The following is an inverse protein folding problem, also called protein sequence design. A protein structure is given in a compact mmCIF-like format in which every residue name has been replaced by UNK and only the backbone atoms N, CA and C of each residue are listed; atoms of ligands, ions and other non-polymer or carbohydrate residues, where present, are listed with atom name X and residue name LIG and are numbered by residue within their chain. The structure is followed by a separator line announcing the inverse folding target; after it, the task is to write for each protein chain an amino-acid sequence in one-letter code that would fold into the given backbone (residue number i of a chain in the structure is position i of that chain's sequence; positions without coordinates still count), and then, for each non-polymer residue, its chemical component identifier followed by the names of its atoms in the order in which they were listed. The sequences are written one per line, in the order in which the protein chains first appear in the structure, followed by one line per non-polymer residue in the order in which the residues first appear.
data_IF_350144106697
#
_entry.id   IF_350144106697
#
_cell.length_a   1.000
_cell.length_b   1.000
_cell.length_c   1.000
_cell.angle_alpha   90.00
_cell.angle_beta   90.00
_cell.angle_gamma   90.00
#
_symmetry.space_group_name_H-M   'P 1'
#
loop_
_entity.id
_entity.type
_entity.pdbx_description
1 polymer ?
#
# COMPACT_ATOMS: atom_id res chain seq x y z
N UNK A 1 3.65 0.30 -28.92
CA UNK A 1 3.27 1.77 -28.28
C UNK A 1 4.20 1.17 -27.10
N UNK A 2 4.59 2.36 -26.24
CA UNK A 2 5.06 2.43 -25.10
C UNK A 2 3.98 2.85 -24.04
N UNK A 3 3.79 1.55 -23.09
CA UNK A 3 2.59 2.31 -22.32
C UNK A 3 3.38 2.36 -20.48
N UNK A 4 3.32 3.07 -19.74
CA UNK A 4 3.27 3.18 -18.74
C UNK A 4 2.43 2.95 -17.83
N UNK A 5 1.72 1.65 -17.04
CA UNK A 5 0.78 1.18 -16.39
C UNK A 5 1.02 2.10 -14.86
N UNK A 6 -0.26 2.30 -14.06
CA UNK A 6 -0.30 2.61 -12.88
C UNK A 6 -2.13 2.71 -12.44
N UNK A 7 -1.55 3.25 -10.91
CA UNK A 7 -3.32 3.49 -10.16
C UNK A 7 -2.84 5.22 -10.08
N UNK A 8 -4.64 5.00 -10.37
CA UNK A 8 -4.87 6.76 -9.97
C UNK A 8 -4.28 7.00 -8.39
N UNK A 9 -4.74 8.30 -8.63
CA UNK A 9 -4.28 8.90 -7.25
C UNK A 9 -2.97 9.60 -6.93
N UNK A 10 -2.44 9.60 -5.42
CA UNK A 10 -0.82 9.97 -5.50
C UNK A 10 0.62 9.74 -6.65
N UNK A 11 -0.18 8.56 -6.71
CA UNK A 11 0.94 7.48 -7.73
C UNK A 11 1.19 7.92 -9.11
N UNK A 12 -0.03 8.75 -9.68
CA UNK A 12 -0.21 9.15 -10.84
C UNK A 12 0.82 10.74 -10.94
N UNK A 13 0.64 11.33 -9.79
CA UNK A 13 1.44 12.67 -9.88
C UNK A 13 2.95 12.45 -10.31
N UNK A 14 3.64 11.49 -10.28
CA UNK A 14 4.90 11.05 -10.69
C UNK A 14 4.64 9.89 -11.62
N UNK A 15 4.12 8.93 -12.36
CA UNK A 15 4.22 8.46 -13.15
C UNK A 15 3.36 8.92 -14.21
N UNK A 16 2.55 10.23 -14.98
CA UNK A 16 2.20 10.67 -15.61
C UNK A 16 3.60 11.92 -15.97
N UNK A 17 4.15 12.29 -15.81
CA UNK A 17 5.57 12.72 -15.77
C UNK A 17 6.38 12.05 -16.55
N UNK A 18 6.63 11.02 -15.46
CA UNK A 18 7.64 9.66 -16.13
C UNK A 18 6.98 9.54 -17.40
N UNK A 19 5.93 9.20 -17.69
CA UNK A 19 5.60 8.51 -19.08
C UNK A 19 5.32 9.23 -19.96
N UNK A 20 5.53 10.86 -19.75
CA UNK A 20 6.03 12.12 -21.14
C UNK A 20 7.72 12.15 -21.24
N UNK A 21 7.91 11.88 -20.16
CA UNK A 21 9.77 11.75 -20.68
C UNK A 21 10.20 10.18 -21.25
N UNK A 22 9.31 9.41 -21.12
CA UNK A 22 9.87 7.91 -21.82
C UNK A 22 9.03 8.30 -23.08
N UNK A 23 8.52 9.18 -23.60
CA UNK A 23 7.33 9.14 -24.70
C UNK A 23 6.39 8.17 -24.85
N UNK A 24 5.88 7.81 -23.45
CA UNK A 24 5.14 6.34 -23.21
C UNK A 24 3.70 7.26 -23.01
N UNK A 25 2.58 6.35 -23.23
CA UNK A 25 1.19 6.70 -22.71
C UNK A 25 0.87 6.11 -21.31
N UNK A 26 0.45 7.49 -20.77
CA UNK A 26 0.05 6.58 -19.24
C UNK A 26 -1.03 5.66 -19.47
N UNK A 27 -1.32 4.55 -18.92
CA UNK A 27 -2.54 4.11 -18.80
C UNK A 27 -2.81 3.62 -17.27
N UNK A 28 -4.13 4.21 -16.96
CA UNK A 28 -4.66 3.95 -15.89
C UNK A 28 -5.37 2.54 -15.39
N UNK A 29 -4.65 1.97 -14.44
CA UNK A 29 -5.81 0.65 -13.58
C UNK A 29 -5.86 0.81 -12.70
N UNK A 30 -6.92 0.37 -12.17
CA UNK A 30 -7.25 -0.15 -10.86
C UNK A 30 -6.40 -0.96 -10.43
N UNK A 31 -6.23 -1.02 -8.77
CA UNK A 31 -5.09 -1.71 -8.01
C UNK A 31 -5.01 -3.34 -8.61
N UNK A 32 -6.44 -4.50 -9.27
CA UNK A 32 -6.42 -5.43 -9.23
C UNK A 32 -5.84 -5.92 -11.02
N UNK A 33 -6.82 -4.87 -11.57
CA UNK A 33 -6.22 -4.98 -13.15
C UNK A 33 -5.17 -4.80 -13.75
N UNK A 34 -4.63 -3.40 -12.90
CA UNK A 34 -2.86 -3.36 -12.89
C UNK A 34 -2.48 -5.08 -12.92
N UNK A 35 -2.41 -5.02 -11.58
CA UNK A 35 -1.49 -6.67 -11.26
C UNK A 35 -1.82 -7.75 -12.21
N UNK A 36 -3.09 -7.53 -12.54
CA UNK A 36 -3.52 -8.90 -13.77
C UNK A 36 -3.04 -8.45 -14.87
N UNK A 37 -2.51 -7.54 -15.51
CA UNK A 37 -2.15 -7.42 -16.81
C UNK A 37 -0.59 -7.72 -16.49
N UNK A 38 0.15 -6.97 -15.90
CA UNK A 38 1.25 -7.10 -15.62
C UNK A 38 1.62 -9.40 -15.34
N UNK A 39 0.95 -9.81 -14.46
CA UNK A 39 1.05 -11.15 -14.29
C UNK A 39 0.94 -11.81 -15.86
N UNK A 40 -0.09 -11.50 -16.63
CA UNK A 40 -0.44 -11.88 -17.95
C UNK A 40 0.98 -11.40 -18.56
N UNK A 41 1.71 -10.74 -18.57
CA UNK A 41 3.32 -10.03 -19.38
C UNK A 41 2.05 -9.06 -20.24
N UNK A 42 1.58 -8.38 -20.35
CA UNK A 42 1.57 -7.47 -21.71
C UNK A 42 2.47 -6.17 -21.76
N UNK A 43 3.49 -6.06 -22.60
CA UNK A 43 4.02 -5.41 -22.88
C UNK A 43 4.01 -3.82 -22.29
N UNK A 44 5.13 -3.47 -21.51
CA UNK A 44 4.87 -2.02 -21.03
C UNK A 44 5.89 -2.07 -19.78
N UNK A 45 5.90 -0.64 -19.48
CA UNK A 45 6.43 -0.18 -17.75
C UNK A 45 5.24 -0.44 -16.74
N UNK A 46 5.65 -1.09 -16.07
CA UNK A 46 4.67 -1.36 -14.68
C UNK A 46 5.32 -0.56 -13.22
N UNK A 47 4.10 0.18 -12.93
CA UNK A 47 4.50 0.81 -11.22
C UNK A 47 3.14 -0.36 -10.37
N UNK A 48 3.93 -1.55 -9.54
CA UNK A 48 3.02 -2.21 -8.63
C UNK A 48 4.23 -2.58 -7.36
N UNK A 49 2.71 -3.09 -6.86
CA UNK A 49 3.36 -3.56 -5.30
C UNK A 49 3.37 -5.68 -5.73
N UNK A 50 4.64 -5.78 -5.14
CA UNK A 50 5.33 -7.05 -5.43
C UNK A 50 5.66 -7.39 -6.78
N UNK A 51 6.81 -6.77 -6.78
CA UNK A 51 7.28 -6.88 -8.19
C UNK A 51 8.63 -8.20 -7.91
N UNK A 52 8.40 -8.93 -6.92
CA UNK A 52 8.69 -10.35 -6.58
C UNK A 52 8.81 -11.08 -7.69
N UNK A 53 7.14 -10.73 -8.25
CA UNK A 53 6.67 -11.74 -9.08
C UNK A 53 6.68 -11.20 -10.77
N UNK A 54 7.25 -12.24 -11.68
CA UNK A 54 7.62 -12.15 -12.81
C UNK A 54 9.39 -11.48 -13.29
N UNK A 55 9.66 -12.17 -13.87
CA UNK A 55 11.41 -11.76 -14.81
C UNK A 55 11.48 -10.69 -15.57
N UNK A 56 10.57 -9.60 -15.58
CA UNK A 56 10.89 -8.01 -15.78
C UNK A 56 12.14 -7.70 -15.76
N UNK A 57 12.72 -6.84 -16.58
CA UNK A 57 13.99 -6.23 -16.29
C UNK A 57 14.18 -4.96 -15.93
N UNK A 58 14.60 -4.46 -14.70
CA UNK A 58 14.70 -3.73 -14.58
C UNK A 58 16.42 -3.59 -14.42
N UNK A 59 17.28 -2.33 -15.09
CA UNK A 59 18.37 -2.33 -14.95
C UNK A 59 18.78 -2.04 -13.67
N UNK A 60 20.10 -2.00 -13.26
CA UNK A 60 21.08 -1.78 -12.05
C UNK A 60 20.64 -0.53 -11.47
N UNK A 61 19.79 -0.38 -10.21
CA UNK A 61 19.93 0.95 -9.85
C UNK A 61 21.41 1.57 -8.85
N UNK A 62 21.41 2.70 -9.44
CA UNK A 62 22.55 3.66 -9.62
C UNK A 62 23.00 3.68 -7.93
N UNK A 63 22.30 3.69 -6.81
CA UNK A 63 22.90 4.38 -5.74
C UNK A 63 22.64 2.40 -5.04
N UNK A 64 23.31 1.84 -3.91
CA UNK A 64 23.28 0.77 -3.81
C UNK A 64 21.49 -0.02 -3.12
N UNK A 65 21.21 -0.40 -2.67
CA UNK A 65 19.70 -1.18 -2.79
C UNK A 65 20.06 -1.60 -1.25
N UNK A 66 18.93 -0.61 0.08
CA UNK A 66 19.02 -1.85 1.22
C UNK A 66 18.90 -3.11 0.94
N UNK A 67 19.97 -3.91 2.06
CA UNK A 67 20.31 -4.87 2.27
C UNK A 67 18.85 -5.99 2.05
N UNK A 68 17.74 -5.46 2.77
CA UNK A 68 16.58 -6.16 3.15
C UNK A 68 15.74 -6.09 1.70
N UNK A 69 16.28 -5.52 0.88
CA UNK A 69 15.56 -5.23 -0.61
C UNK A 69 16.60 -6.00 -1.77
N UNK A 70 17.94 -6.23 -1.13
CA UNK A 70 19.21 -7.00 -2.22
C UNK A 70 18.15 -8.20 -2.86
N UNK A 71 17.66 -9.02 -3.15
CA UNK A 71 16.87 -9.60 -3.52
C UNK A 71 15.93 -9.54 -4.81
N UNK A 72 15.55 -8.00 -4.73
CA UNK A 72 14.43 -7.44 -5.61
C UNK A 72 15.45 -6.49 -6.66
N UNK A 73 17.17 -6.79 -6.86
CA UNK A 73 17.71 -6.51 -7.41
C UNK A 73 17.96 -6.79 -9.11
N UNK A 74 17.64 -5.95 -9.90
CA UNK A 74 17.28 -6.10 -11.43
C UNK A 74 16.14 -6.41 -11.60
N UNK A 75 15.13 -6.49 -10.66
CA UNK A 75 13.49 -6.91 -10.79
C UNK A 75 12.95 -5.87 -10.67
N UNK A 76 13.00 -4.37 -10.43
CA UNK A 76 12.91 -3.29 -9.76
C UNK A 76 13.66 -1.99 -10.30
N UNK A 77 12.86 -0.85 -10.53
CA UNK A 77 13.15 0.27 -9.82
C UNK A 77 13.34 0.82 -8.72
N UNK A 78 14.11 0.83 -7.90
CA UNK A 78 13.80 1.27 -6.11
C UNK A 78 12.80 2.58 -5.82
N UNK A 79 11.38 3.09 -6.00
CA UNK A 79 10.45 3.49 -6.10
C UNK A 79 10.18 3.09 -4.22
N UNK A 80 10.42 3.45 -3.14
CA UNK A 80 9.81 3.20 -2.18
C UNK A 80 8.48 3.92 -1.82
N UNK A 81 7.44 2.73 -1.66
CA UNK A 81 6.18 3.06 -1.70
C UNK A 81 5.64 3.87 -0.86
N UNK A 82 4.37 4.36 -0.48
CA UNK A 82 3.89 4.83 0.77
C UNK A 82 3.97 4.26 2.00
N UNK A 83 4.14 4.68 2.82
CA UNK A 83 4.38 4.67 4.09
C UNK A 83 2.90 4.60 4.83
N UNK A 84 2.47 3.62 5.12
CA UNK A 84 1.02 3.35 5.74
C UNK A 84 1.40 4.00 7.32
N UNK A 85 0.88 4.60 7.73
CA UNK A 85 0.76 5.48 9.03
C UNK A 85 -0.51 5.66 10.00
N UNK A 86 -0.11 5.43 11.31
CA UNK A 86 -1.68 5.81 11.91
C UNK A 86 -1.75 7.31 12.19
N UNK A 87 -3.13 7.69 12.86
CA UNK A 87 -3.42 8.67 13.11
C UNK A 87 -4.58 8.31 14.59
N UNK A 88 -4.52 9.24 15.41
CA UNK A 88 -5.30 9.06 16.49
C UNK A 88 -5.57 10.93 17.25
N UNK A 89 -6.52 11.10 17.74
CA UNK A 89 -7.09 12.04 18.15
C UNK A 89 -6.57 12.46 20.11
N UNK A 90 -6.04 11.05 20.39
CA UNK A 90 -5.41 10.96 21.69
C UNK A 90 -5.97 10.30 22.96
N UNK A 91 -7.48 10.08 22.18
CA UNK A 91 -8.60 8.81 23.48
C UNK A 91 -8.10 7.53 23.18
N UNK A 92 -8.00 7.16 21.77
CA UNK A 92 -7.12 5.72 21.76
C UNK A 92 -5.75 5.25 21.46
N UNK A 93 -5.49 4.22 21.89
CA UNK A 93 -4.56 3.77 21.37
C UNK A 93 -3.67 3.22 20.12
N UNK A 94 -4.98 2.68 19.39
CA UNK A 94 -5.58 1.72 18.01
C UNK A 94 -6.69 2.13 17.44
N UNK A 95 -6.83 1.56 16.31
CA UNK A 95 -7.90 2.10 15.45
C UNK A 95 -9.17 0.28 16.34
N UNK A 96 -8.87 -0.61 16.55
CA UNK A 96 -9.96 -1.62 17.57
C UNK A 96 -10.48 -0.93 18.81
N UNK A 97 -9.87 -0.21 18.89
CA UNK A 97 -10.15 0.47 21.06
C UNK A 97 -11.27 1.42 20.49
N UNK A 98 -11.16 1.94 19.06
CA UNK A 98 -12.11 3.21 18.90
C UNK A 98 -13.18 2.39 18.73
N UNK A 99 -14.42 3.62 19.11
CA UNK A 99 -15.95 3.33 18.37
C UNK A 99 -15.93 3.54 17.15
N UNK A 100 -17.22 2.54 17.05
CA UNK A 100 -17.43 2.35 15.52
C UNK A 100 -18.31 3.65 14.75
N UNK A 101 -18.01 3.92 13.56
CA UNK A 101 -18.19 4.78 12.75
C UNK A 101 -17.29 5.97 13.21
N UNK A 102 -16.55 5.91 14.17
CA UNK A 102 -15.50 7.03 14.44
C UNK A 102 -13.81 6.29 14.18
N UNK A 103 -13.70 5.07 13.51
CA UNK A 103 -12.70 4.54 12.49
C UNK A 103 -12.22 5.59 11.08
N UNK A 104 -11.25 5.96 10.72
CA UNK A 104 -11.31 6.05 9.38
C UNK A 104 -10.03 5.04 8.58
N UNK A 105 -10.83 4.10 8.17
CA UNK A 105 -10.04 2.72 7.26
C UNK A 105 -10.56 3.22 5.81
N UNK A 106 -10.49 3.23 4.70
CA UNK A 106 -10.70 3.03 3.53
C UNK A 106 -11.43 1.56 2.91
N UNK A 107 -12.84 1.66 2.64
CA UNK A 107 -13.40 0.56 2.35
C UNK A 107 -14.13 0.92 1.12
N UNK A 108 -13.64 0.81 -0.10
CA UNK A 108 -14.00 1.11 -1.53
C UNK A 108 -13.97 -0.79 -2.50
N UNK A 109 -14.89 -0.54 -3.24
CA UNK A 109 -14.89 -1.53 -4.07
C UNK A 109 -13.87 -1.52 -5.28
N UNK A 110 -12.66 -2.44 -5.76
CA UNK A 110 -12.15 -2.33 -6.63
C UNK A 110 -10.52 -1.60 -5.70
N UNK A 111 -10.88 -1.23 -4.72
CA UNK A 111 -9.18 -0.61 -4.02
C UNK A 111 -9.44 -2.31 -2.92
N UNK A 112 -8.17 -2.26 -2.43
CA UNK A 112 -7.82 -3.25 -1.49
C UNK A 112 -7.93 -3.30 -0.37
N UNK A 113 -8.91 -3.96 -0.22
CA UNK A 113 -10.03 -3.91 1.15
C UNK A 113 -8.96 -4.87 2.30
N UNK A 114 -7.88 -5.33 1.50
CA UNK A 114 -7.19 -6.42 2.17
C UNK A 114 -5.73 -5.87 2.69
N UNK A 115 -5.42 -4.44 1.78
CA UNK A 115 -4.55 -3.76 2.48
C UNK A 115 -5.11 -2.70 2.77
N UNK A 116 -6.29 -2.21 3.25
CA UNK A 116 -6.40 -0.66 3.49
C UNK A 116 -7.64 -0.77 4.90
N UNK A 117 -8.54 -2.07 4.74
CA UNK A 117 -9.20 -1.96 5.73
C UNK A 117 -8.68 -3.64 6.51
N UNK A 118 -8.49 -4.87 5.91
CA UNK A 118 -8.40 -5.72 7.16
C UNK A 118 -6.95 -6.13 7.48
N UNK A 119 -5.81 -5.61 6.83
CA UNK A 119 -4.37 -6.14 7.33
C UNK A 119 -3.60 -4.56 8.44
N UNK A 120 -4.84 -3.48 8.52
CA UNK A 120 -4.25 -2.31 9.80
C UNK A 120 -5.06 -3.64 10.81
N UNK A 121 -5.77 -4.17 10.62
CA UNK A 121 -6.48 -4.92 11.79
C UNK A 121 -5.89 -6.09 12.36
N UNK A 122 -5.50 -6.81 11.24
CA UNK A 122 -5.31 -8.33 11.77
C UNK A 122 -3.75 -7.43 12.20
N UNK A 123 -2.82 -6.63 12.35
CA UNK A 123 -1.54 -6.27 12.67
C UNK A 123 -1.73 -5.72 13.80
N UNK A 124 -2.95 -5.25 14.29
CA UNK A 124 -3.40 -5.14 15.86
C UNK A 124 -3.69 -6.31 16.50
N UNK A 125 -4.86 -6.64 15.95
CA UNK A 125 -5.56 -8.30 16.97
C UNK A 125 -4.57 -9.31 16.66
N UNK A 126 -3.57 -9.68 15.51
CA UNK A 126 -2.94 -10.86 15.20
C UNK A 126 -3.94 -12.07 15.05
N UNK A 127 -5.02 -11.76 14.83
CA UNK A 127 -5.83 -13.13 14.87
C UNK A 127 -7.30 -12.59 13.54
N UNK A 128 -7.10 -12.95 12.69
CA UNK A 128 -8.02 -13.20 11.14
C UNK A 128 -9.38 -13.42 12.00
N UNK A 129 -10.32 -14.00 12.37
CA UNK A 129 -11.75 -14.07 12.93
C UNK A 129 -11.74 -12.72 13.85
N UNK A 130 -10.55 -12.16 14.49
CA UNK A 130 -11.17 -10.62 15.18
C UNK A 130 -10.63 -9.76 13.97
N UNK A 131 -9.95 -9.36 13.05
CA UNK A 131 -10.02 -8.86 12.31
C UNK A 131 -10.92 -8.34 11.47
N UNK A 132 -11.36 -9.54 10.97
CA UNK A 132 -12.61 -9.92 10.13
C UNK A 132 -13.54 -9.41 10.76
N UNK A 133 -13.99 -9.80 12.31
CA UNK A 133 -15.20 -9.24 13.07
C UNK A 133 -15.69 -7.76 12.88
N UNK A 134 -14.37 -7.23 13.60
CA UNK A 134 -13.98 -5.79 13.54
C UNK A 134 -14.07 -5.21 12.28
N UNK A 135 -13.67 -5.44 10.96
CA UNK A 135 -13.50 -5.08 9.65
C UNK A 135 -14.98 -4.99 9.59
N UNK A 136 -15.77 -5.67 9.57
CA UNK A 136 -17.69 -6.03 8.90
C UNK A 136 -17.66 -5.25 10.03
N UNK A 137 -18.09 -4.60 11.30
CA UNK A 137 -18.16 -3.78 12.12
C UNK A 137 -18.08 -2.34 11.84
N UNK A 138 -16.85 -2.19 11.82
CA UNK A 138 -16.90 -0.86 10.97
C UNK A 138 -17.22 -0.46 9.81
N UNK A 139 -17.16 -1.64 8.68
CA UNK A 139 -17.71 -1.23 7.57
C UNK A 139 -19.17 -0.93 7.76
N UNK A 140 -19.93 -1.55 8.47
CA UNK A 140 -21.06 -1.52 8.69
C UNK A 140 -21.48 -0.05 8.90
N UNK A 141 -21.34 0.70 10.21
CA UNK A 141 -20.94 2.37 10.78
C UNK A 141 -20.49 3.54 9.56
N UNK A 142 -20.23 3.20 8.41
CA UNK A 142 -19.58 3.86 7.84
C UNK A 142 -18.09 4.04 7.51
N UNK A 143 -17.54 3.69 6.35
CA UNK A 143 -16.25 3.89 6.08
C UNK A 143 -15.90 4.86 5.22
N UNK A 144 -15.13 6.19 5.34
CA UNK A 144 -14.62 6.59 4.49
C UNK A 144 -14.42 5.84 2.84
N UNK A 145 -14.97 6.76 1.45
CA UNK A 145 -14.90 5.45 0.35
C UNK A 145 -13.58 6.40 -0.38
N UNK A 146 -13.41 7.33 0.06
CA UNK A 146 -12.17 8.32 -0.33
C UNK A 146 -11.07 8.89 0.01
N UNK A 147 -9.38 8.76 -0.04
CA UNK A 147 -8.41 9.36 0.68
C UNK A 147 -9.09 10.85 1.06
N UNK A 148 -9.32 11.38 0.24
CA UNK A 148 -10.00 13.52 0.75
C UNK A 148 -11.12 12.91 1.29
N UNK A 149 -12.14 11.87 1.35
CA UNK A 149 -13.33 12.03 2.52
C UNK A 149 -12.23 11.38 4.18
N UNK A 150 -11.71 10.39 3.91
CA UNK A 150 -10.51 10.10 5.10
C UNK A 150 -9.96 11.41 5.53
N UNK A 151 -9.35 12.34 4.92
CA UNK A 151 -8.40 13.40 5.57
C UNK A 151 -9.52 14.31 6.02
N UNK A 152 -10.75 14.79 5.26
CA UNK A 152 -11.18 15.85 5.89
C UNK A 152 -12.25 15.25 6.79
N UNK A 153 -12.19 13.85 7.15
CA UNK A 153 -12.88 13.47 8.60
C UNK A 153 -12.12 13.24 9.39
N UNK A 154 -10.77 13.43 9.71
CA UNK A 154 -9.69 13.95 10.61
C UNK A 154 -9.62 14.72 11.28
N UNK A 155 -9.79 15.68 10.02
CA UNK A 155 -9.26 17.49 10.04
C UNK A 155 -10.56 17.86 10.83
N UNK A 156 -11.88 17.29 10.21
CA UNK A 156 -13.25 17.57 10.90
C UNK A 156 -13.46 16.94 12.38
N UNK A 157 -12.66 16.05 12.94
CA UNK A 157 -12.71 15.47 13.95
C UNK A 157 -13.48 14.27 14.19
N UNK A 158 -14.06 13.90 13.13
CA UNK A 158 -15.32 12.45 12.93
C UNK A 158 -14.32 11.62 13.23
N UNK A 159 -13.30 11.44 13.00
CA UNK A 159 -12.45 9.83 12.95
C UNK A 159 -11.58 10.16 14.30
N UNK A 160 -11.72 9.49 15.27
CA UNK A 160 -11.16 9.93 16.29
C UNK A 160 -9.64 8.64 16.17
N UNK A 161 -9.46 7.67 15.34
CA UNK A 161 -8.44 6.73 15.44
C UNK A 161 -8.47 6.58 13.51
N UNK A 162 -7.62 6.64 12.79
CA UNK A 162 -7.26 6.07 11.21
C UNK A 162 -5.73 5.55 10.82
N UNK A 163 -5.67 4.44 9.74
CA UNK A 163 -5.17 4.45 9.05
C UNK A 163 -4.95 5.20 8.16
N UNK A 164 -3.77 5.14 7.20
CA UNK A 164 -3.77 6.02 6.09
C UNK A 164 -2.09 6.09 5.42
N UNK A 165 -2.25 6.53 3.93
CA UNK A 165 -0.76 6.45 4.05
C UNK A 165 -0.19 7.94 3.66
N UNK A 166 0.74 8.10 4.11
CA UNK A 166 1.38 9.68 4.76
C UNK A 166 1.06 10.52 3.35
N UNK A 167 1.53 10.17 2.22
CA UNK A 167 1.25 10.81 0.43
C UNK A 167 -0.38 11.40 0.69
N UNK A 168 -1.25 10.90 1.51
CA UNK A 168 -2.51 11.59 1.25
C UNK A 168 -2.83 12.81 2.31
N UNK A 169 -1.96 13.05 3.38
CA UNK A 169 -2.09 13.85 4.44
C UNK A 169 -0.98 14.38 5.25
N UNK A 170 0.12 15.11 3.82
CA UNK A 170 1.11 15.78 4.93
C UNK A 170 1.37 16.27 6.00
N UNK A 171 0.45 17.11 6.10
CA UNK A 171 -0.21 18.47 7.23
C UNK A 171 -0.45 17.86 8.15
N UNK A 172 -1.06 16.30 8.42
CA UNK A 172 -1.53 15.82 9.92
C UNK A 172 -0.38 15.30 10.57
N UNK A 173 -0.25 15.37 11.83
CA UNK A 173 0.58 14.70 12.75
C UNK A 173 0.30 13.20 12.90
N UNK A 174 1.17 11.97 11.94
CA UNK A 174 1.16 11.04 12.04
C UNK A 174 1.41 10.21 12.96
N UNK A 175 1.86 9.14 13.52
CA UNK A 175 2.08 7.86 14.69
C UNK A 175 2.58 6.61 13.54
N UNK A 176 3.51 6.02 14.00
CA UNK A 176 3.84 4.86 13.80
C UNK A 176 2.48 3.66 13.88
N UNK A 177 2.55 2.61 13.46
CA UNK A 177 1.63 1.86 13.54
C UNK A 177 1.78 1.47 14.85
N UNK A 178 0.55 1.43 15.61
CA UNK A 178 0.67 0.95 17.61
C UNK A 178 1.38 -0.31 17.71
N UNK A 179 0.87 -1.28 16.98
CA UNK A 179 1.53 -2.67 17.34
C UNK A 179 3.17 -2.60 17.22
N UNK A 180 2.99 -2.64 15.74
CA UNK A 180 4.80 -2.17 15.25
C UNK A 180 5.49 -1.54 15.95
N UNK A 181 4.95 -0.34 16.30
CA UNK A 181 5.97 0.73 16.78
C UNK A 181 6.84 1.38 16.04
N UNK A 182 6.42 0.78 14.56
CA UNK A 182 6.96 1.46 13.22
C UNK A 182 5.75 1.75 11.85
N UNK A 183 6.63 2.73 11.38
CA UNK A 183 5.62 3.25 10.15
C UNK A 183 5.38 1.41 9.29
N UNK A 184 4.68 1.02 8.04
CA UNK A 184 4.65 0.03 7.26
C UNK A 184 4.75 0.68 5.81
N UNK A 185 6.05 0.19 5.17
CA UNK A 185 6.31 0.28 3.99
C UNK A 185 5.29 -0.14 3.05
N UNK A 186 4.47 -0.11 2.27
CA UNK A 186 4.32 -0.39 0.73
C UNK A 186 5.38 -0.66 -0.23
N UNK A 187 5.50 -1.98 -0.49
CA UNK A 187 6.67 -1.87 -1.46
C UNK A 187 6.43 -2.08 -3.19
N UNK A 188 6.82 -0.58 -3.51
CA UNK A 188 5.88 -0.27 -4.91
C UNK A 188 7.42 -0.35 -5.57
N UNK A 189 7.60 -0.78 -7.31
CA UNK A 189 8.52 -0.91 -7.82
C UNK A 189 8.24 -0.31 -9.25
N UNK A 190 8.72 0.20 -10.46
CA UNK A 190 9.05 0.07 -11.56
C UNK A 190 9.34 -0.93 -12.11
N UNK A 191 8.56 -1.60 -12.91
CA UNK A 191 9.26 -3.01 -13.83
C UNK A 191 8.88 -2.49 -15.40
N UNK A 192 9.74 -3.38 -16.13
CA UNK A 192 9.52 -3.73 -17.46
C UNK A 192 8.65 -5.03 -18.19
N UNK A 193 7.96 -4.57 -19.06
CA UNK A 193 8.07 -6.09 -19.61
C UNK A 193 8.21 -5.91 -21.35
N UNK A 194 8.82 -6.33 -21.71
CA UNK A 194 8.84 -6.98 -23.51
C UNK A 194 9.19 -5.11 -24.05
N UNK A 195 9.32 -4.64 -23.28
CA UNK A 195 9.71 -2.99 -23.63
C UNK A 195 11.26 -2.52 -23.05
N UNK A 196 11.75 -1.73 -24.43
CA UNK A 196 13.24 -1.34 -24.09
C UNK A 196 12.73 0.81 -23.63
N UNK A 197 13.03 0.96 -22.29
CA UNK A 197 13.42 1.86 -22.28
C UNK A 197 14.15 2.44 -20.95
N UNK A 198 14.96 3.58 -21.66
CA UNK A 198 15.99 4.19 -20.41
C UNK A 198 15.63 5.07 -19.55
N UNK A 199 15.57 5.05 -18.08
CA UNK A 199 14.98 5.71 -17.16
C UNK A 199 16.06 6.69 -16.69
N UNK A 200 15.17 8.24 -16.11
CA UNK A 200 16.30 8.71 -16.26
C UNK A 200 16.60 8.89 -14.49
N UNK A 201 17.93 9.37 -14.49
CA UNK A 201 18.48 8.91 -12.88
C UNK A 201 17.50 9.45 -11.68
N UNK A 202 16.68 10.32 -11.61
CA UNK A 202 16.14 11.27 -10.70
C UNK A 202 15.02 10.48 -10.43
N UNK A 203 14.42 9.60 -10.74
CA UNK A 203 13.59 8.78 -10.22
C UNK A 203 13.78 7.11 -9.49
N UNK A 204 15.18 6.92 -9.82
CA UNK A 204 15.94 5.91 -9.42
C UNK A 204 16.52 5.88 -7.98
N UNK A 205 15.55 6.49 -7.09
CA UNK A 205 16.47 6.62 -5.57
C UNK A 205 17.63 7.12 -4.94
N UNK A 206 16.70 8.67 -4.35
CA UNK A 206 15.90 8.16 -3.18
C UNK A 206 14.39 8.52 -3.85
N UNK A 207 13.68 7.67 -2.98
CA UNK A 207 11.93 8.01 -3.80
C UNK A 207 12.18 9.67 -3.93
N UNK A 208 11.15 10.08 -4.65
CA UNK A 208 10.71 10.78 -4.70
C UNK A 208 10.60 12.32 -3.62
N UNK A 209 9.91 11.68 -2.29
CA UNK A 209 10.18 12.15 -0.84
C UNK A 209 11.43 12.81 -0.69
N UNK A 210 12.43 12.10 -0.56
CA UNK A 210 13.67 12.71 -0.27
C UNK A 210 14.19 13.10 -1.02
N UNK A 211 14.34 13.34 -2.02
CA UNK A 211 14.93 14.75 -2.87
C UNK A 211 14.38 15.48 -3.29
N UNK A 212 12.45 15.44 -2.93
CA UNK A 212 11.45 16.84 -3.07
C UNK A 212 12.13 17.48 -1.90
N UNK A 213 11.44 19.25 -1.96
CA UNK A 213 11.60 20.08 -0.75
C UNK A 213 10.70 19.09 0.14
N UNK A 214 11.37 18.53 1.26
CA UNK A 214 10.57 18.42 2.13
C UNK A 214 9.23 19.01 2.73
N UNK A 215 9.42 20.16 2.54
CA UNK A 215 9.01 21.00 3.28
C UNK A 215 7.53 20.88 4.13
N UNK A 216 6.45 19.97 3.15
CA UNK A 216 5.13 19.78 4.14
C UNK A 216 5.25 17.94 4.64
N UNK A 217 6.39 17.40 4.38
CA UNK A 217 6.49 16.24 4.86
C UNK A 217 7.58 16.40 6.05
N UNK A 218 8.25 17.27 6.83
CA UNK A 218 9.50 17.20 6.91
C UNK A 218 9.58 16.85 8.69
N UNK A 219 8.35 16.67 9.20
CA UNK A 219 7.77 16.60 10.54
C UNK A 219 7.79 15.03 10.63
N UNK A 220 7.30 14.28 9.82
CA UNK A 220 6.65 13.02 9.52
C UNK A 220 8.11 12.31 8.82
N UNK A 221 9.42 12.92 8.33
CA UNK A 221 10.31 12.23 7.75
C UNK A 221 10.98 11.28 8.58
N UNK A 222 11.19 10.98 9.60
CA UNK A 222 11.29 9.82 10.77
C UNK A 222 10.59 8.38 10.81
N UNK A 223 9.12 9.00 10.12
CA UNK A 223 8.19 7.95 10.21
C UNK A 223 8.62 6.96 8.84
N UNK A 224 9.03 8.11 7.53
CA UNK A 224 9.23 7.21 6.65
C UNK A 224 10.81 6.22 6.75
N UNK A 225 11.87 7.06 7.42
CA UNK A 225 13.00 6.80 7.83
C UNK A 225 13.07 5.24 8.83
N UNK A 226 12.04 5.14 9.71
CA UNK A 226 11.85 3.60 10.19
C UNK A 226 10.81 2.95 9.82
N UNK A 227 10.57 3.14 8.76
CA UNK A 227 9.50 1.99 7.89
C UNK A 227 9.91 0.87 8.24
N UNK A 228 9.10 0.00 8.17
CA UNK A 228 9.38 -1.36 7.63
C UNK A 228 8.47 -2.41 6.64
N UNK A 229 9.21 -2.89 5.74
CA UNK A 229 8.08 -3.92 4.96
C UNK A 229 7.89 -5.01 5.51
N UNK A 230 6.53 -5.27 5.57
CA UNK A 230 5.90 -6.56 6.53
C UNK A 230 5.02 -6.96 5.13
N UNK A 231 5.09 -6.66 4.03
CA UNK A 231 4.41 -7.54 3.33
C UNK A 231 5.40 -8.33 2.02
N UNK A 232 5.75 -9.63 2.05
CA UNK A 232 6.31 -10.42 1.55
C UNK A 232 6.29 -11.09 0.30
N UNK A 233 7.26 -11.23 -0.69
CA UNK A 233 6.75 -12.41 -1.85
C UNK A 233 5.23 -13.01 -1.60
N UNK A 234 5.01 -12.87 -3.28
CA UNK A 234 3.42 -13.27 -3.04
C UNK A 234 2.02 -12.49 -2.41
N UNK A 235 2.55 -11.22 -1.75
CA UNK A 235 1.72 -10.54 -1.05
C UNK A 235 0.59 -10.43 -2.30
N UNK A 236 0.40 -9.84 -3.49
CA UNK A 236 -0.48 -9.86 -4.67
C UNK A 236 -1.57 -10.82 -4.84
N UNK A 237 -0.72 -12.30 -4.82
CA UNK A 237 -1.27 -13.16 -4.89
C UNK A 237 -2.30 -13.79 -4.25
N UNK A 238 -1.67 -12.99 -2.82
CA UNK A 238 -2.51 -13.27 -1.63
C UNK A 238 -3.62 -12.49 -1.59
N UNK A 239 -3.08 -11.24 -1.68
CA UNK A 239 -4.52 -9.90 -2.08
C UNK A 239 -5.59 -10.51 -3.47
N UNK A 240 -4.79 -10.99 -4.25
CA UNK A 240 -5.61 -11.15 -5.16
C UNK A 240 -6.93 -12.25 -4.82
N UNK A 241 -6.75 -13.62 -4.09
CA UNK A 241 -7.33 -14.50 -3.32
C UNK A 241 -8.11 -14.18 -2.21
N UNK A 242 -7.55 -13.21 -1.25
CA UNK A 242 -8.24 -12.63 -0.54
C UNK A 242 -9.68 -11.64 -0.57
N UNK A 243 -9.15 -10.66 -1.63
CA UNK A 243 -10.38 -9.44 -1.43
C UNK A 243 -11.23 -10.20 -2.14
N UNK A 244 -11.89 -11.10 -2.72
CA UNK A 244 -13.18 -11.55 -3.13
C UNK A 244 -13.84 -12.07 -1.44
N UNK A 245 -13.25 -13.11 -0.94
CA UNK A 245 -13.22 -13.07 0.49
C UNK A 245 -13.64 -12.61 1.37
N UNK A 246 -12.70 -10.94 1.35
CA UNK A 246 -12.86 -10.24 2.36
C UNK A 246 -14.65 -9.38 1.87
N UNK A 247 -14.37 -9.43 0.26
CA UNK A 247 -16.02 -8.70 0.23
C UNK A 247 -16.96 -9.61 -0.07
N UNK A 248 -17.01 -10.66 -0.08
CA UNK A 248 -18.40 -11.75 0.26
C UNK A 248 -18.64 -11.66 1.72
N UNK A 249 -17.23 -11.45 2.83
CA UNK A 249 -17.98 -11.86 4.08
C UNK A 249 -18.46 -10.24 4.36
N UNK A 250 -17.80 -9.10 4.28
CA UNK A 250 -18.40 -7.91 4.52
C UNK A 250 -20.01 -7.39 4.13
N UNK A 251 -20.07 -7.90 3.15
CA UNK A 251 -21.55 -8.09 2.42
C UNK A 251 -22.21 -9.55 3.10
N UNK A 252 -21.66 -10.01 4.08
CA UNK A 252 -22.57 -11.39 4.88
C UNK A 252 -22.59 -12.39 3.88
N UNK A 253 -22.19 -12.65 2.72
CA UNK A 253 -22.69 -13.73 1.81
C UNK A 253 -21.56 -15.07 2.60
N UNK A 254 -20.56 -14.77 3.10
CA UNK A 254 -19.85 -15.60 3.98
C UNK A 254 -20.06 -15.54 5.44
N UNK A 255 -19.39 -16.50 6.33
CA UNK A 255 -19.77 -16.55 7.76
C UNK A 255 -18.17 -16.51 8.75
N UNK A 256 -18.00 -16.15 9.57
CA UNK A 256 -15.98 -15.41 9.94
C UNK A 256 -15.88 -17.06 9.86
N UNK A 257 -16.12 -18.08 10.03
CA UNK A 257 -15.49 -19.21 10.36
C UNK A 257 -14.48 -20.05 8.68
N UNK A 258 -15.35 -19.81 7.70
CA UNK A 258 -15.27 -19.99 6.28
C UNK A 258 -13.87 -18.75 5.91
N UNK A 259 -14.54 -17.69 6.02
CA UNK A 259 -13.41 -16.34 5.59
C UNK A 259 -12.14 -16.50 6.48
N UNK A 260 -11.91 -17.13 7.73
CA UNK A 260 -10.91 -16.81 8.42
C UNK A 260 -10.31 -17.80 8.06
N UNK A 261 -10.51 -19.10 7.78
CA UNK A 261 -9.77 -19.96 7.32
C UNK A 261 -9.29 -19.71 6.10
N UNK A 262 -9.79 -19.61 5.25
CA UNK A 262 -9.74 -19.12 3.48
C UNK A 262 -8.24 -17.92 3.51
N UNK A 263 -8.49 -17.01 4.67
CA UNK A 263 -7.52 -15.88 4.59
C UNK A 263 -6.41 -16.15 5.38
N UNK A 264 -6.48 -17.41 6.44
CA UNK A 264 -5.57 -17.51 7.24
C UNK A 264 -4.56 -18.43 6.57
N UNK A 265 -4.78 -19.23 5.44
CA UNK A 265 -4.20 -20.36 4.86
C UNK A 265 -2.87 -19.81 4.33
N UNK A 266 -2.47 -18.52 3.43
CA UNK A 266 -2.24 -18.06 2.84
C UNK A 266 -1.01 -16.61 3.44
N UNK A 267 -1.41 -15.70 4.44
CA UNK A 267 -1.63 -14.86 5.01
C UNK A 267 0.16 -14.70 6.11
N UNK A 268 0.48 -15.28 6.43
CA UNK A 268 1.64 -15.47 7.15
C UNK A 268 3.15 -15.90 5.77
N UNK A 269 2.37 -16.84 5.11
CA UNK A 269 3.29 -16.69 3.89
C UNK A 269 3.50 -15.77 3.08
N UNK A 270 2.19 -14.98 3.33
CA UNK A 270 2.56 -13.30 2.04
C UNK A 270 3.05 -12.13 3.14
N UNK A 271 3.65 -12.44 4.41
CA UNK A 271 3.84 -11.62 5.53
C UNK A 271 5.43 -11.79 5.58
N UNK A 272 5.99 -10.58 5.67
CA UNK A 272 7.67 -10.45 5.91
C UNK A 272 7.86 -9.92 7.70
N UNK A 273 7.68 -10.51 8.30
CA UNK A 273 8.15 -10.34 9.73
C UNK A 273 9.90 -10.09 9.58
N UNK A 274 10.25 -8.55 9.52
CA UNK A 274 11.30 -7.79 9.81
C UNK A 274 12.45 -7.68 9.24
N UNK A 275 12.80 -6.66 8.58
CA UNK A 275 13.96 -5.03 8.83
C UNK A 275 13.02 -4.04 8.97
N UNK A 276 14.17 -2.60 9.13
CA UNK A 276 13.38 -1.53 8.76
C UNK A 276 14.43 -1.48 7.18
N UNK A 277 13.69 -0.43 6.82
CA UNK A 277 14.05 0.05 5.40
C UNK A 277 15.53 0.70 5.26
N UNK A 278 15.90 1.11 6.36
CA UNK A 278 17.68 1.62 6.68
C UNK A 278 18.20 0.95 8.00
#
# INVERSE_FOLDING_TARGET
MCLVYGREGYHALFLKPLARLLGCVYAELDYMSLYRAYRRGNPGLYYIEDVWFRGGVAPDPRRPVPRALEPLRGKMYPVLGNVQVFYTDGRWGTASEAPCGRVGLLAKAGEPLVTDLFLPLYLETRDVAKALALAKEFYKCGLPSTPSELVQGIRSGRYAAAYLWLGWAPDLRLRPNPALGRAVAGFWGLTAIGVEVQLPDFYAYPPPYLDAQWWPYEHNKRLVESAVAVRGPGWMDYVEMAYPVVEAFLNGAVGVDKAARALGGGLRGALHEGEGLF
#
